data_IF_549298675342
#
_entry.id   IF_549298675342
#
_cell.length_a   1.000
_cell.length_b   1.000
_cell.length_c   1.000
_cell.angle_alpha   90.00
_cell.angle_beta   90.00
_cell.angle_gamma   90.00
#
_symmetry.space_group_name_H-M   'P 1'
#
loop_
_entity.id
_entity.type
_entity.pdbx_description
1 polymer ?
#
# COMPACT_ATOMS: atom_id res chain seq x y z
N UNK A 1 -7.41 15.52 9.18
CA UNK A 1 -6.76 14.22 9.35
C UNK A 1 -6.01 13.88 7.90
N UNK A 2 -4.99 14.03 7.51
CA UNK A 2 -4.55 12.82 6.04
C UNK A 2 -4.45 11.97 6.67
N UNK A 3 -5.17 10.78 6.51
CA UNK A 3 -4.88 9.20 7.10
C UNK A 3 -5.70 8.17 5.89
N UNK A 4 -5.04 7.39 6.26
CA UNK A 4 -5.54 6.19 5.72
C UNK A 4 -6.17 4.86 6.23
N UNK A 5 -7.23 4.47 6.33
CA UNK A 5 -7.79 3.97 7.38
C UNK A 5 -8.06 2.22 6.45
N UNK A 6 -7.01 1.46 6.46
CA UNK A 6 -6.82 -0.31 5.95
C UNK A 6 -7.75 -1.26 7.07
N UNK A 7 -9.05 -1.76 6.00
CA UNK A 7 -9.86 -2.53 6.84
C UNK A 7 -9.89 -3.85 6.20
N UNK A 8 -9.66 -4.16 5.12
CA UNK A 8 -9.74 -5.25 4.16
C UNK A 8 -8.61 -5.48 3.29
N UNK A 9 -8.10 -6.56 2.12
CA UNK A 9 -6.96 -6.62 1.75
C UNK A 9 -7.63 -7.34 0.75
N UNK A 10 -7.26 -7.08 -0.70
CA UNK A 10 -7.07 -8.07 -2.17
C UNK A 10 -5.95 -8.83 -2.33
N UNK A 11 -6.53 -9.78 -2.68
CA UNK A 11 -5.33 -10.71 -2.70
C UNK A 11 -6.11 -12.03 -4.01
N UNK A 12 -5.36 -12.29 -5.07
CA UNK A 12 -5.60 -13.44 -5.66
C UNK A 12 -5.72 -15.12 -4.95
N UNK A 13 -7.00 -15.57 -5.02
CA UNK A 13 -7.02 -16.54 -5.63
C UNK A 13 -6.84 -17.76 -6.70
N UNK A 14 -5.71 -18.41 -6.04
CA UNK A 14 -5.35 -19.18 -7.52
C UNK A 14 -6.50 -20.45 -7.59
N UNK A 15 -7.27 -20.68 -6.53
CA UNK A 15 -8.25 -22.25 -6.94
C UNK A 15 -9.20 -21.49 -7.66
N UNK A 16 -9.86 -20.43 -7.48
CA UNK A 16 -10.83 -19.53 -8.15
C UNK A 16 -10.84 -18.94 -9.35
N UNK A 17 -9.02 -18.91 -9.64
CA UNK A 17 -8.59 -17.88 -10.37
C UNK A 17 -9.32 -16.20 -10.59
N UNK A 18 -9.66 -15.88 -9.85
CA UNK A 18 -10.33 -14.68 -8.71
C UNK A 18 -9.29 -13.26 -8.36
N UNK A 19 -9.38 -12.46 -7.94
CA UNK A 19 -9.44 -11.58 -7.19
C UNK A 19 -10.45 -11.88 -6.18
N UNK A 20 -9.96 -11.63 -5.01
CA UNK A 20 -10.94 -11.92 -3.83
C UNK A 20 -10.13 -10.64 -2.62
N UNK A 21 -11.30 -9.80 -2.05
CA UNK A 21 -11.22 -9.06 -1.12
C UNK A 21 -11.70 -9.70 -0.04
N UNK A 22 -10.79 -9.71 1.34
CA UNK A 22 -11.41 -9.94 2.17
C UNK A 22 -10.66 -9.38 3.66
N UNK A 23 -10.73 -10.13 4.91
CA UNK A 23 -10.09 -9.27 5.71
C UNK A 23 -8.77 -9.07 5.67
N UNK A 24 -7.88 -8.29 6.53
CA UNK A 24 -6.24 -8.14 6.49
C UNK A 24 -5.73 -9.69 7.15
N UNK A 25 -4.81 -9.74 6.90
CA UNK A 25 -3.68 -10.52 7.87
C UNK A 25 -4.43 -9.89 9.10
N UNK A 26 -4.60 -11.16 10.03
CA UNK A 26 -4.65 -11.31 11.88
C UNK A 26 -5.97 -10.08 11.90
N UNK A 27 -6.89 -9.82 10.67
CA UNK A 27 -7.92 -9.21 10.92
C UNK A 27 -7.65 -7.86 12.01
N UNK A 28 -6.46 -6.99 11.56
CA UNK A 28 -6.17 -5.65 12.38
C UNK A 28 -6.74 -4.75 11.22
N UNK A 29 -7.13 -3.77 11.87
CA UNK A 29 -7.54 -2.29 10.91
C UNK A 29 -6.11 -1.46 11.29
N UNK A 30 -5.87 -0.76 10.30
CA UNK A 30 -4.70 -0.19 9.97
C UNK A 30 -4.76 1.39 9.61
N UNK A 31 -4.24 2.49 10.22
CA UNK A 31 -4.21 3.91 9.93
C UNK A 31 -3.08 4.07 9.91
N UNK A 32 -2.97 4.65 8.54
CA UNK A 32 -2.07 5.04 7.80
C UNK A 32 -1.98 6.67 7.70
N UNK A 33 -0.95 7.52 8.49
CA UNK A 33 -0.93 8.91 8.54
C UNK A 33 -0.06 9.20 6.98
N UNK A 34 -0.35 10.36 5.88
CA UNK A 34 0.62 10.89 5.51
C UNK A 34 0.80 12.02 4.79
N UNK A 35 2.01 12.80 4.44
CA UNK A 35 2.10 14.30 4.35
C UNK A 35 1.55 14.71 3.20
N UNK A 36 1.81 15.82 2.88
CA UNK A 36 1.07 16.71 1.95
C UNK A 36 1.64 16.31 0.14
N UNK A 37 2.78 15.80 -0.21
CA UNK A 37 3.43 15.83 -1.15
C UNK A 37 2.24 14.35 -1.30
N UNK A 38 2.39 12.99 -0.72
CA UNK A 38 1.21 12.43 -0.78
C UNK A 38 0.16 12.56 -1.21
N UNK A 39 -0.32 13.55 -0.17
CA UNK A 39 -2.09 14.05 -1.04
C UNK A 39 -1.92 14.75 -2.34
N UNK A 40 -1.49 15.33 -2.88
CA UNK A 40 -0.80 15.95 -3.88
C UNK A 40 -0.92 15.06 -4.96
N UNK A 41 -0.28 14.15 -5.01
CA UNK A 41 0.11 12.50 -5.92
C UNK A 41 -1.35 12.59 -5.80
N UNK A 42 -2.05 11.99 -4.95
CA UNK A 42 -3.27 11.35 -4.75
C UNK A 42 -4.48 12.05 -5.46
N UNK A 43 -4.80 13.75 -5.63
CA UNK A 43 -5.27 14.29 -6.07
C UNK A 43 -5.28 14.77 -7.48
N UNK A 44 -3.97 14.50 -7.97
CA UNK A 44 -3.22 14.53 -9.26
C UNK A 44 -4.17 13.19 -10.06
N UNK A 45 -3.93 11.85 -9.33
CA UNK A 45 -4.13 11.04 -9.52
C UNK A 45 -5.56 10.58 -9.79
N UNK A 46 -6.29 11.21 -9.14
CA UNK A 46 -7.62 11.23 -9.42
C UNK A 46 -8.13 12.18 -10.13
N UNK A 47 -7.28 13.69 -10.70
CA UNK A 47 -8.28 14.28 -11.90
C UNK A 47 -7.87 13.23 -13.09
N UNK A 48 -6.50 12.47 -13.05
CA UNK A 48 -6.38 11.71 -14.04
C UNK A 48 -7.15 10.24 -14.30
N UNK A 49 -7.51 10.06 -13.25
CA UNK A 49 -8.97 9.17 -13.19
C UNK A 49 -10.27 9.81 -13.97
N UNK A 50 -10.30 10.96 -13.91
CA UNK A 50 -11.88 11.87 -14.37
C UNK A 50 -11.56 11.74 -15.71
N UNK A 51 -10.23 11.98 -16.13
CA UNK A 51 -9.87 12.05 -17.61
C UNK A 51 -10.02 11.24 -17.95
N UNK A 52 -9.41 10.15 -17.96
CA UNK A 52 -9.27 8.45 -18.41
C UNK A 52 -11.02 8.04 -18.76
N UNK A 53 -11.87 8.58 -17.63
CA UNK A 53 -13.12 8.34 -17.94
C UNK A 53 -13.74 8.61 -18.76
N UNK A 54 -13.74 10.16 -18.70
CA UNK A 54 -14.24 11.08 -20.39
C UNK A 54 -14.01 10.29 -21.39
N UNK A 55 -12.33 10.06 -22.07
CA UNK A 55 -11.40 9.68 -23.07
C UNK A 55 -12.16 8.18 -23.05
N UNK A 56 -12.46 7.43 -22.11
CA UNK A 56 -12.71 5.80 -22.60
C UNK A 56 -14.68 6.04 -22.55
N UNK A 57 -15.25 7.03 -22.09
CA UNK A 57 -16.70 6.75 -22.17
C UNK A 57 -17.12 5.56 -21.77
N UNK A 58 -17.70 4.67 -22.68
CA UNK A 58 -18.48 3.41 -22.49
C UNK A 58 -17.44 2.33 -22.64
N UNK A 59 -16.60 2.24 -22.84
CA UNK A 59 -15.17 1.22 -22.38
C UNK A 59 -14.47 1.61 -21.19
N UNK A 60 -15.29 2.79 -20.27
CA UNK A 60 -14.29 2.72 -18.97
C UNK A 60 -15.04 1.96 -18.53
N UNK A 61 -14.17 0.82 -17.46
CA UNK A 61 -14.25 -0.06 -16.56
C UNK A 61 -14.93 0.73 -15.34
N UNK A 62 -15.73 0.13 -14.76
CA UNK A 62 -16.25 0.62 -13.33
C UNK A 62 -16.33 -0.90 -12.55
N UNK A 63 -15.46 -0.22 -11.40
CA UNK A 63 -15.12 -1.77 -10.10
C UNK A 63 -16.05 -2.00 -8.96
N UNK A 64 -16.14 -3.31 -9.02
CA UNK A 64 -17.69 -4.17 -8.42
C UNK A 64 -16.92 -5.25 -7.35
N UNK A 65 -17.57 -5.57 -6.34
CA UNK A 65 -17.32 -6.48 -5.70
C UNK A 65 -18.83 -7.52 -5.45
N UNK A 66 -18.95 -8.92 -5.18
CA UNK A 66 -19.81 -9.65 -4.87
C UNK A 66 -19.31 -10.28 -3.54
N UNK A 67 -20.59 -9.97 -2.61
CA UNK A 67 -20.62 -11.19 -1.31
C UNK A 67 -20.96 -12.28 -1.42
N UNK A 68 -19.78 -13.28 -0.82
CA UNK A 68 -20.08 -14.77 -1.30
C UNK A 68 -19.77 -15.57 0.35
N UNK A 69 -21.11 -15.94 0.50
CA UNK A 69 -21.03 -16.94 2.14
C UNK A 69 -20.24 -18.15 1.24
N UNK A 70 -19.74 -19.01 2.33
CA UNK A 70 -19.20 -20.31 1.95
C UNK A 70 -18.89 -20.50 3.64
N UNK A 71 -19.66 -21.36 4.05
CA UNK A 71 -19.69 -22.41 5.18
C UNK A 71 -20.20 -20.79 6.82
N UNK A 72 -19.03 -20.71 7.23
CA UNK A 72 -18.73 -19.55 7.96
C UNK A 72 -17.95 -18.73 7.50
N UNK A 73 -17.63 -18.72 6.50
CA UNK A 73 -16.70 -17.33 5.69
C UNK A 73 -17.40 -16.16 5.20
N UNK A 74 -17.53 -15.48 5.36
CA UNK A 74 -17.79 -14.13 3.96
C UNK A 74 -16.59 -13.69 3.69
N UNK A 75 -15.99 -13.65 2.18
CA UNK A 75 -15.42 -13.11 1.49
C UNK A 75 -16.08 -12.14 0.06
N UNK A 76 -15.55 -11.02 -0.24
CA UNK A 76 -16.16 -10.42 -1.74
C UNK A 76 -15.35 -10.66 -2.82
N UNK A 77 -15.70 -11.64 -3.82
CA UNK A 77 -15.60 -11.92 -5.57
C UNK A 77 -14.76 -10.36 -5.78
N UNK A 78 -14.17 -9.77 -6.44
CA UNK A 78 -13.83 -8.82 -6.95
C UNK A 78 -14.15 -9.08 -8.84
N UNK A 79 -14.51 -7.80 -9.53
CA UNK A 79 -15.09 -7.80 -10.62
C UNK A 79 -15.11 -6.33 -11.37
N UNK A 80 -14.88 -6.10 -12.77
CA UNK A 80 -14.80 -5.03 -13.27
C UNK A 80 -15.86 -4.96 -14.79
N UNK A 81 -16.29 -4.16 -14.98
CA UNK A 81 -17.33 -4.32 -16.11
C UNK A 81 -17.13 -3.06 -17.01
N UNK A 82 -17.00 -2.76 -17.95
CA UNK A 82 -17.38 -1.32 -18.60
C UNK A 82 -18.76 -1.36 -18.79
N UNK A 83 -19.27 0.04 -19.45
CA UNK A 83 -20.31 0.44 -19.66
C UNK A 83 -21.62 -0.58 -20.25
N UNK A 84 -20.72 -0.83 -20.98
CA UNK A 84 -21.61 -1.69 -22.32
C UNK A 84 -22.08 -3.59 -21.67
N UNK A 85 -21.55 -3.86 -20.51
CA UNK A 85 -22.10 -4.84 -19.61
C UNK A 85 -23.43 -4.53 -18.74
N UNK A 86 -24.32 -5.53 -18.79
CA UNK A 86 -25.22 -5.39 -17.47
C UNK A 86 -24.64 -5.64 -16.43
N UNK A 87 -24.61 -4.52 -15.50
CA UNK A 87 -24.50 -4.49 -14.54
C UNK A 87 -25.51 -5.59 -13.28
N UNK A 88 -24.87 -7.26 -12.79
CA UNK A 88 -25.88 -8.17 -12.00
C UNK A 88 -26.29 -6.66 -10.74
N UNK A 89 -27.43 -7.55 -10.21
CA UNK A 89 -27.89 -6.62 -8.93
C UNK A 89 -27.72 -7.37 -7.92
N UNK A 90 -26.76 -8.71 -7.39
CA UNK A 90 -25.88 -8.75 -6.40
C UNK A 90 -25.01 -8.25 -6.34
N UNK A 91 -23.64 -7.28 -7.84
CA UNK A 91 -22.77 -6.16 -7.26
C UNK A 91 -23.23 -5.24 -6.54
N UNK A 92 -21.69 -4.99 -6.11
CA UNK A 92 -21.85 -3.24 -4.95
C UNK A 92 -20.94 -2.91 -5.78
N UNK A 93 -20.65 -1.37 -6.30
CA UNK A 93 -19.40 -0.63 -6.66
C UNK A 93 -18.58 -0.29 -5.63
N UNK A 94 -17.36 -0.47 -6.28
CA UNK A 94 -16.44 0.03 -5.48
C UNK A 94 -15.56 0.68 -6.10
N UNK A 95 -14.50 1.81 -5.79
CA UNK A 95 -13.49 2.39 -5.84
C UNK A 95 -12.05 2.29 -5.87
N UNK A 96 -11.34 2.11 -6.56
CA UNK A 96 -9.66 2.47 -6.00
C UNK A 96 -8.60 3.41 -6.38
N UNK A 97 -7.50 3.34 -5.80
CA UNK A 97 -6.85 4.72 -6.42
C UNK A 97 -6.16 4.17 -7.19
N UNK A 98 -5.33 3.15 -7.45
CA UNK A 98 -4.66 2.68 -8.56
C UNK A 98 -5.08 1.67 -9.28
N UNK A 99 -5.86 2.61 -10.35
CA UNK A 99 -7.00 2.72 -11.74
C UNK A 99 -6.08 2.46 -12.58
N UNK A 100 -6.08 1.45 -13.87
CA UNK A 100 -5.61 1.39 -15.34
C UNK A 100 -6.10 2.44 -15.92
N UNK A 101 -5.82 2.93 -16.85
CA UNK A 101 -6.95 4.25 -17.86
C UNK A 101 -7.94 3.59 -18.06
N UNK A 102 -7.95 2.71 -18.50
CA UNK A 102 -9.28 1.47 -18.62
C UNK A 102 -10.31 2.15 -17.28
N UNK A 103 -9.69 2.19 -15.96
CA UNK A 103 -10.65 2.11 -15.00
C UNK A 103 -11.12 1.05 -14.49
N UNK A 104 -9.70 0.10 -14.84
CA UNK A 104 -10.12 -1.26 -14.28
C UNK A 104 -8.59 -1.26 -13.22
N UNK A 105 -8.78 -2.19 -11.86
CA UNK A 105 -7.95 -1.98 -10.53
C UNK A 105 -6.55 -2.45 -11.19
N UNK A 106 -5.58 -1.96 -11.08
CA UNK A 106 -3.94 -2.15 -11.52
C UNK A 106 -4.02 -3.12 -10.21
N UNK A 107 -3.25 -4.11 -10.50
CA UNK A 107 -2.61 -5.45 -9.75
C UNK A 107 -1.48 -5.53 -9.00
N UNK A 108 -1.31 -5.91 -8.12
CA UNK A 108 -0.12 -5.86 -7.52
C UNK A 108 0.91 -6.73 -8.33
N UNK A 109 0.81 -8.16 -9.35
CA UNK A 109 1.44 -8.45 -10.50
C UNK A 109 2.35 -7.60 -10.73
N UNK A 110 1.56 -6.26 -11.66
CA UNK A 110 1.84 -5.51 -12.26
C UNK A 110 3.00 -4.68 -12.20
N UNK A 111 3.09 -4.02 -11.34
CA UNK A 111 4.53 -3.64 -10.40
C UNK A 111 5.28 -4.80 -9.88
N UNK A 112 5.57 -6.06 -9.72
CA UNK A 112 6.37 -6.73 -10.26
C UNK A 112 7.31 -6.86 -11.50
N UNK A 113 6.03 -6.75 -12.53
CA UNK A 113 6.70 -6.61 -14.05
C UNK A 113 7.44 -5.12 -14.59
N UNK A 114 6.79 -3.90 -13.97
CA UNK A 114 7.28 -2.72 -14.14
C UNK A 114 8.85 -3.00 -12.88
N UNK A 115 9.12 -3.59 -11.71
CA UNK A 115 10.29 -3.73 -11.13
C UNK A 115 11.71 -4.20 -11.54
N UNK A 116 10.73 -5.90 -12.71
CA UNK A 116 11.74 -6.23 -13.69
C UNK A 116 12.04 -5.50 -14.67
N UNK A 117 11.45 -4.51 -15.44
CA UNK A 117 11.92 -3.74 -16.26
C UNK A 117 12.61 -2.60 -16.09
N UNK A 118 12.78 -2.46 -14.54
CA UNK A 118 13.72 -1.19 -14.29
C UNK A 118 14.82 -1.96 -14.14
N UNK A 119 14.96 -2.68 -12.93
CA UNK A 119 15.96 -3.66 -13.20
C UNK A 119 17.27 -3.78 -14.23
N UNK A 120 16.38 -4.11 -15.42
CA UNK A 120 17.01 -4.59 -16.59
C UNK A 120 17.50 -3.29 -17.51
N UNK A 121 16.87 -2.38 -16.85
CA UNK A 121 17.00 -0.83 -17.64
C UNK A 121 18.09 -0.21 -17.25
N UNK A 122 18.28 -0.35 -15.32
CA UNK A 122 19.22 0.60 -15.02
C UNK A 122 20.54 0.15 -14.17
N UNK A 123 21.47 0.19 -14.58
CA UNK A 123 22.60 -0.68 -13.41
C UNK A 123 22.40 -0.15 -12.01
N UNK A 124 23.26 -1.37 -11.87
CA UNK A 124 22.58 -1.53 -9.96
C UNK A 124 21.47 -1.25 -9.57
N UNK A 125 20.45 -2.01 -10.26
CA UNK A 125 19.00 -2.28 -9.74
C UNK A 125 19.06 -3.68 -9.77
N UNK A 126 20.10 -4.16 -9.71
CA UNK A 126 20.34 -5.99 -9.99
C UNK A 126 19.22 -6.92 -8.86
N UNK A 127 17.97 -7.27 -9.44
CA UNK A 127 17.07 -7.94 -8.52
C UNK A 127 16.22 -7.13 -7.44
N UNK A 128 15.85 -5.61 -8.11
CA UNK A 128 14.98 -5.26 -7.56
C UNK A 128 13.50 -5.04 -7.44
N UNK A 129 13.23 -5.62 -6.18
CA UNK A 129 11.44 -6.01 -6.30
C UNK A 129 10.69 -4.84 -5.71
N UNK A 130 9.45 -4.69 -5.39
CA UNK A 130 8.61 -3.92 -5.14
C UNK A 130 8.77 -3.62 -3.70
N UNK A 131 9.02 -4.83 -2.80
CA UNK A 131 9.28 -4.55 -1.01
C UNK A 131 10.66 -4.06 -1.26
N UNK A 132 11.28 -3.94 -2.07
CA UNK A 132 12.70 -2.60 -1.28
C UNK A 132 12.46 -1.45 -1.53
N UNK A 133 11.41 -1.07 -2.02
CA UNK A 133 10.84 0.60 -1.36
C UNK A 133 10.07 0.74 -0.62
N UNK A 134 9.96 0.06 0.08
CA UNK A 134 9.36 -0.51 1.49
C UNK A 134 10.59 0.03 2.52
N UNK A 135 11.53 -0.80 1.88
CA UNK A 135 12.59 -0.74 2.64
C UNK A 135 13.61 0.24 3.28
N UNK A 136 13.35 1.22 1.12
CA UNK A 136 13.86 2.44 1.69
C UNK A 136 13.02 3.55 2.33
N UNK A 137 11.80 3.31 2.16
CA UNK A 137 10.84 4.29 3.15
C UNK A 137 11.41 4.13 4.48
N UNK A 138 11.47 3.19 5.05
CA UNK A 138 12.06 2.76 6.98
C UNK A 138 12.96 3.00 7.04
N UNK A 139 14.09 2.61 6.05
CA UNK A 139 16.03 3.61 6.41
C UNK A 139 15.36 5.02 6.45
N UNK A 140 14.76 5.98 5.39
CA UNK A 140 14.40 7.06 5.39
C UNK A 140 14.25 7.85 6.49
N UNK A 141 12.96 7.52 7.00
CA UNK A 141 12.24 7.70 8.47
C UNK A 141 12.97 7.26 9.18
N UNK A 142 13.61 6.82 9.28
CA UNK A 142 14.66 6.41 10.35
C UNK A 142 15.75 7.11 10.23
N UNK A 143 16.75 7.33 9.23
CA UNK A 143 17.78 8.45 9.12
C UNK A 143 17.39 9.32 9.19
N UNK A 144 16.52 10.21 9.15
CA UNK A 144 15.47 11.67 9.54
C UNK A 144 15.02 11.73 10.85
N UNK A 145 15.67 10.53 12.04
CA UNK A 145 14.83 10.84 13.02
C UNK A 145 13.57 10.82 13.62
N UNK A 146 13.16 9.71 12.68
CA UNK A 146 11.48 9.43 13.35
C UNK A 146 11.96 8.29 14.32
N UNK A 147 11.09 8.02 14.97
CA UNK A 147 10.64 7.32 16.55
C UNK A 147 10.54 5.84 15.62
N UNK A 148 11.61 5.15 16.01
CA UNK A 148 11.48 3.37 15.66
C UNK A 148 10.12 2.60 15.46
N UNK A 149 9.20 3.40 16.89
CA UNK A 149 8.05 2.89 16.88
C UNK A 149 6.84 3.39 16.49
N UNK A 150 7.12 4.73 15.98
CA UNK A 150 6.16 5.34 14.88
C UNK A 150 6.31 4.76 13.56
N UNK A 151 7.79 4.23 13.05
CA UNK A 151 8.06 3.48 12.18
C UNK A 151 7.42 2.50 12.15
N UNK A 152 7.66 1.63 12.62
CA UNK A 152 6.83 0.14 13.04
C UNK A 152 5.28 0.27 12.92
N UNK A 153 4.93 1.14 13.46
CA UNK A 153 3.09 1.36 13.19
C UNK A 153 2.60 2.06 11.32
N UNK A 154 3.51 3.26 11.05
CA UNK A 154 3.23 3.19 10.00
C UNK A 154 3.24 2.09 8.85
N UNK A 155 4.56 1.14 9.11
CA UNK A 155 4.70 0.05 8.21
C UNK A 155 3.32 -1.26 8.54
N UNK A 156 2.87 -1.22 10.04
CA UNK A 156 1.78 -2.30 10.27
C UNK A 156 2.81 -3.48 10.53
N UNK A 157 3.72 -3.67 11.47
CA UNK A 157 4.68 -4.94 11.71
C UNK A 157 3.86 -5.20 13.27
N UNK A 158 3.63 -6.37 12.75
CA UNK A 158 3.52 -6.87 14.44
C UNK A 158 4.40 -7.14 15.05
N UNK A 159 5.78 -7.54 14.86
CA UNK A 159 6.72 -7.29 15.67
C UNK A 159 7.87 -5.85 15.17
N UNK A 160 8.19 -5.48 16.12
CA UNK A 160 9.73 -4.57 15.97
C UNK A 160 10.58 -5.12 15.27
N UNK A 161 10.61 -6.62 15.56
CA UNK A 161 12.28 -6.91 14.86
C UNK A 161 12.50 -6.87 14.06
N UNK A 162 11.32 -6.79 13.18
CA UNK A 162 11.03 -6.47 11.59
C UNK A 162 12.09 -5.48 11.62
N UNK A 163 11.61 -4.08 11.72
CA UNK A 163 11.83 -3.17 11.58
C UNK A 163 13.07 -2.46 12.29
N UNK A 164 13.63 -3.15 13.46
CA UNK A 164 14.95 -3.24 13.99
C UNK A 164 16.24 -3.58 13.45
N UNK A 165 15.47 -4.60 12.63
CA UNK A 165 16.59 -5.31 11.85
C UNK A 165 17.31 -5.08 10.51
N UNK A 166 16.13 -4.53 9.92
CA UNK A 166 16.21 -3.12 8.89
C UNK A 166 17.47 -2.18 9.72
N UNK A 167 17.06 -2.05 10.58
CA UNK A 167 18.11 -0.62 11.22
C UNK A 167 19.11 -1.21 12.16
N UNK A 168 19.31 -2.55 12.48
CA UNK A 168 20.25 -2.99 12.85
C UNK A 168 21.86 -2.39 13.07
N UNK A 169 21.99 -1.64 11.40
CA UNK A 169 23.62 -1.11 11.52
C UNK A 169 23.22 0.26 12.07
N UNK A 170 23.04 0.22 13.28
CA UNK A 170 23.40 1.45 14.10
C UNK A 170 24.49 2.02 14.35
N UNK A 171 24.70 3.28 13.78
CA UNK A 171 26.06 3.83 13.92
C UNK A 171 26.37 4.53 15.01
N UNK A 172 27.96 4.23 15.13
CA UNK A 172 28.68 5.19 16.37
C UNK A 172 28.19 6.07 16.54
N UNK A 173 27.90 7.40 15.87
CA UNK A 173 27.31 8.20 16.46
C UNK A 173 25.66 8.17 16.88
N UNK A 174 25.24 7.71 16.02
CA UNK A 174 23.29 7.54 16.72
C UNK A 174 23.41 6.65 18.16
N UNK A 175 24.50 5.98 18.58
CA UNK A 175 24.86 5.59 19.48
C UNK A 175 25.09 6.77 20.78
N UNK A 176 25.92 7.48 20.51
CA UNK A 176 26.57 8.22 21.01
C UNK A 176 25.95 10.01 21.21
N UNK A 177 24.66 10.05 20.40
CA UNK A 177 23.85 11.06 20.41
C UNK A 177 22.78 10.73 21.17
N UNK A 178 22.20 8.99 21.25
CA UNK A 178 21.68 8.64 22.46
C UNK A 178 21.93 8.53 23.73
N UNK A 179 22.77 8.29 23.95
CA UNK A 179 23.70 8.02 25.10
C UNK A 179 23.74 9.80 25.47
N UNK A 180 24.00 11.24 25.00
CA UNK A 180 23.49 12.36 25.57
C UNK A 180 22.10 12.86 25.88
N UNK A 181 21.72 11.87 25.87
CA UNK A 181 20.36 12.13 26.11
C UNK A 181 20.39 11.86 27.68
N UNK A 182 20.84 10.78 28.20
CA UNK A 182 20.87 10.79 29.43
C UNK A 182 21.21 12.00 30.15
N UNK A 183 22.60 12.43 29.15
CA UNK A 183 22.78 14.03 29.94
C UNK A 183 21.95 14.92 30.31
N UNK A 184 21.07 15.15 29.18
CA UNK A 184 20.15 16.52 29.40
C UNK A 184 19.00 15.82 30.43
N UNK A 185 18.57 14.74 30.91
CA UNK A 185 17.88 14.73 32.04
C UNK A 185 18.71 14.98 33.31
N UNK A 186 19.40 14.44 33.67
CA UNK A 186 20.68 14.80 34.38
C UNK A 186 21.06 16.16 35.04
N UNK A 187 21.07 16.55 33.75
CA UNK A 187 21.58 18.30 34.01
C UNK A 187 20.03 19.03 34.20
N UNK A 188 19.09 18.46 34.24
CA UNK A 188 17.80 19.03 34.60
C UNK A 188 16.98 19.11 36.17
N UNK A 189 17.75 17.95 36.51
CA UNK A 189 17.77 17.54 38.28
C UNK A 189 18.70 18.62 38.92
#
# INVERSE_FOLDING_TARGET
EQCLTIKRSIRYDGTKHKNVIGTTKRKKVRIVDFGDTLTEILKAARREQLKSRMQYGELYHRNYYKEVHVKNRVYYEYYHLDGTQEVPADYKEISFVCLRPDGSLELPSTLGIACRSVSKKLEGFEDFHFHQLRHTYTSNLLSNGAAPKDVQELLGHSDVSTTMNIYAHSTRKAKRDSARLLDKVASNA
#
